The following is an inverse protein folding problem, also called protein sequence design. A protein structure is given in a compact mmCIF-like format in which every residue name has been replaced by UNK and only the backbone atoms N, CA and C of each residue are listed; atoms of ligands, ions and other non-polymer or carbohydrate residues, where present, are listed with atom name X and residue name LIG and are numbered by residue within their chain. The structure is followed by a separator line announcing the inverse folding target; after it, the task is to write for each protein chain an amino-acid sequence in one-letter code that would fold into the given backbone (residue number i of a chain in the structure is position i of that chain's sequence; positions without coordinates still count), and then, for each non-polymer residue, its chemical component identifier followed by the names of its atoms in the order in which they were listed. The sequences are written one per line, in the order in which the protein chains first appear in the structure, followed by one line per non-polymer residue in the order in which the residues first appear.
data_IF_965839305040
#
_entry.id   IF_965839305040
#
_cell.length_a   1.000
_cell.length_b   1.000
_cell.length_c   1.000
_cell.angle_alpha   90.00
_cell.angle_beta   90.00
_cell.angle_gamma   90.00
#
_symmetry.space_group_name_H-M   'P 1'
#
loop_
_entity.id
_entity.type
_entity.pdbx_description
1 polymer ?
#
# COMPACT_ATOMS: atom_id res chain seq x y z
N UNK A 1 -10.92 -23.96 -29.07
CA UNK A 1 -11.77 -23.38 -29.14
C UNK A 1 -11.96 -22.35 -27.38
N UNK A 2 -12.14 -23.75 -26.84
CA UNK A 2 -12.61 -23.34 -25.30
C UNK A 2 -11.01 -22.72 -24.23
N UNK A 3 -9.75 -23.05 -24.75
CA UNK A 3 -8.82 -22.19 -24.17
C UNK A 3 -8.69 -21.02 -24.34
N UNK A 4 -9.19 -20.15 -25.42
CA UNK A 4 -8.88 -19.09 -25.66
C UNK A 4 -9.89 -17.95 -24.36
N UNK A 5 -10.54 -18.13 -23.85
CA UNK A 5 -11.45 -17.34 -23.12
C UNK A 5 -11.31 -17.97 -21.39
N UNK A 6 -9.90 -17.13 -20.89
CA UNK A 6 -9.19 -16.97 -20.04
C UNK A 6 -9.64 -18.34 -18.50
N UNK A 7 -9.00 -18.62 -18.06
CA UNK A 7 -9.55 -19.57 -16.94
C UNK A 7 -8.87 -21.13 -17.35
N UNK A 8 -8.85 -21.72 -15.72
CA UNK A 8 -8.71 -22.99 -15.50
C UNK A 8 -9.71 -24.41 -16.48
N UNK A 9 -9.15 -24.83 -17.13
CA UNK A 9 -10.16 -25.88 -17.95
C UNK A 9 -9.58 -27.36 -17.35
N UNK A 10 -10.89 -27.79 -16.79
CA UNK A 10 -10.62 -29.21 -16.41
C UNK A 10 -11.23 -30.32 -17.10
N UNK A 11 -10.49 -31.44 -17.32
CA UNK A 11 -11.29 -32.44 -17.82
C UNK A 11 -11.48 -33.20 -17.30
N UNK A 12 -12.75 -33.78 -17.36
CA UNK A 12 -13.67 -35.21 -16.36
C UNK A 12 -13.83 -36.22 -17.52
N UNK A 13 -13.46 -37.70 -17.20
CA UNK A 13 -13.07 -38.71 -17.66
C UNK A 13 -13.36 -39.94 -16.53
N UNK A 14 -14.43 -40.95 -16.99
CA UNK A 14 -14.55 -41.67 -16.24
C UNK A 14 -14.23 -43.48 -16.92
N UNK A 15 -13.76 -43.55 -16.44
CA UNK A 15 -13.50 -45.41 -16.76
C UNK A 15 -12.94 -45.55 -17.97
N UNK A 16 -12.57 -44.03 -18.69
CA UNK A 16 -11.93 -43.70 -19.63
C UNK A 16 -12.72 -43.13 -21.24
N UNK A 17 -13.81 -43.16 -20.56
CA UNK A 17 -14.44 -42.16 -21.14
C UNK A 17 -15.33 -40.65 -21.30
N UNK A 18 -14.89 -39.93 -22.07
CA UNK A 18 -15.28 -38.42 -21.61
C UNK A 18 -16.04 -37.82 -21.20
N UNK A 19 -16.77 -37.17 -19.99
CA UNK A 19 -17.92 -37.16 -19.19
C UNK A 19 -18.09 -35.58 -19.37
N UNK A 20 -17.03 -34.85 -19.38
CA UNK A 20 -17.14 -33.12 -19.48
C UNK A 20 -15.92 -32.39 -19.18
N UNK A 21 -16.63 -31.34 -19.48
CA UNK A 21 -15.61 -30.10 -18.94
C UNK A 21 -16.10 -28.90 -17.83
N UNK A 22 -15.51 -28.55 -16.83
CA UNK A 22 -15.33 -27.41 -16.17
C UNK A 22 -14.45 -26.19 -16.50
N UNK A 23 -14.87 -25.17 -16.29
CA UNK A 23 -14.05 -24.04 -16.66
C UNK A 23 -13.87 -23.20 -15.11
N UNK A 24 -12.75 -22.99 -14.49
CA UNK A 24 -13.08 -21.84 -13.37
C UNK A 24 -12.20 -20.51 -13.42
N UNK A 25 -13.12 -20.32 -13.69
CA UNK A 25 -12.46 -18.53 -13.83
C UNK A 25 -12.13 -17.87 -12.27
N UNK A 26 -11.18 -16.90 -12.04
CA UNK A 26 -10.88 -15.93 -10.90
C UNK A 26 -11.54 -14.55 -11.63
N UNK A 27 -12.18 -14.49 -10.33
CA UNK A 27 -12.91 -13.25 -10.80
C UNK A 27 -12.32 -11.80 -9.93
N UNK A 28 -12.31 -10.93 -10.75
CA UNK A 28 -11.99 -9.27 -9.62
C UNK A 28 -12.79 -9.19 -9.28
N UNK A 29 -12.66 -8.69 -7.71
CA UNK A 29 -13.30 -8.71 -6.80
C UNK A 29 -13.55 -6.91 -6.99
N UNK A 30 -15.15 -6.68 -6.78
CA UNK A 30 -16.22 -5.41 -6.74
C UNK A 30 -15.39 -4.45 -6.55
N UNK A 31 -14.36 -4.43 -5.23
CA UNK A 31 -13.92 -3.44 -4.52
C UNK A 31 -12.53 -2.79 -5.27
N UNK A 32 -12.37 -4.13 -5.91
CA UNK A 32 -10.82 -3.56 -6.78
C UNK A 32 -10.61 -2.17 -7.47
N UNK A 33 -11.78 -2.38 -8.80
CA UNK A 33 -11.63 -1.08 -9.83
C UNK A 33 -11.96 0.11 -8.39
N UNK A 34 -12.39 0.45 -7.97
CA UNK A 34 -12.36 1.31 -7.01
C UNK A 34 -11.46 2.21 -6.15
N UNK A 35 -10.65 1.01 -5.38
CA UNK A 35 -9.67 0.95 -4.97
C UNK A 35 -8.23 1.50 -6.00
N UNK A 36 -8.38 0.96 -6.98
CA UNK A 36 -7.14 1.19 -7.58
C UNK A 36 -7.47 2.65 -8.42
N UNK A 37 -8.74 2.92 -8.61
CA UNK A 37 -9.39 4.26 -9.34
C UNK A 37 -8.65 5.18 -8.34
N UNK A 38 -8.97 5.09 -6.64
CA UNK A 38 -8.30 6.27 -5.66
C UNK A 38 -6.86 6.60 -5.32
N UNK A 39 -6.41 5.28 -5.96
CA UNK A 39 -5.03 5.44 -5.88
C UNK A 39 -4.31 5.73 -6.63
N UNK A 40 -5.24 5.57 -7.95
CA UNK A 40 -4.32 6.81 -9.22
C UNK A 40 -4.94 8.32 -9.04
N UNK A 41 -6.06 8.76 -8.38
CA UNK A 41 -5.82 9.76 -7.85
C UNK A 41 -5.75 10.45 -6.73
N UNK A 42 -5.04 9.46 -6.02
CA UNK A 42 -3.92 9.77 -4.62
C UNK A 42 -2.04 10.18 -5.69
N UNK A 43 -2.02 10.19 -6.96
CA UNK A 43 -1.29 10.26 -7.97
C UNK A 43 -0.17 9.00 -7.65
N UNK A 44 -0.85 7.67 -7.64
CA UNK A 44 0.48 6.64 -7.64
C UNK A 44 -0.03 6.21 -9.11
N UNK A 45 1.28 5.58 -9.38
CA UNK A 45 1.03 4.72 -10.99
C UNK A 45 1.08 3.26 -10.62
N UNK A 46 -0.12 2.95 -10.69
CA UNK A 46 -0.44 1.89 -10.28
C UNK A 46 -0.04 0.88 -11.99
N UNK A 47 0.46 -0.33 -11.36
CA UNK A 47 0.82 -1.13 -12.58
C UNK A 47 0.74 -2.64 -11.97
N UNK A 48 0.18 -3.88 -13.12
CA UNK A 48 -0.27 -5.05 -12.59
C UNK A 48 0.58 -5.84 -13.16
N UNK A 49 1.61 -6.81 -12.66
CA UNK A 49 2.42 -7.87 -12.78
C UNK A 49 2.04 -9.24 -12.25
N UNK A 50 1.80 -10.07 -13.24
CA UNK A 50 0.81 -11.23 -13.08
C UNK A 50 1.88 -12.15 -13.59
N UNK A 51 1.27 -13.75 -13.32
CA UNK A 51 1.71 -15.16 -14.04
C UNK A 51 0.80 -15.29 -15.00
N UNK A 52 -0.15 -14.49 -15.03
CA UNK A 52 -1.69 -14.91 -16.22
C UNK A 52 -0.83 -14.16 -17.50
N UNK A 53 -1.71 -15.01 -18.78
CA UNK A 53 -1.52 -15.18 -19.49
C UNK A 53 -1.95 -13.40 -20.54
N UNK A 54 -1.25 -13.12 -21.29
CA UNK A 54 -1.51 -11.71 -22.02
C UNK A 54 -3.15 -10.86 -21.76
N UNK A 55 -3.92 -11.70 -22.47
CA UNK A 55 -5.42 -12.07 -22.38
C UNK A 55 -5.96 -11.12 -21.43
N UNK A 56 -5.70 -12.31 -20.27
CA UNK A 56 -6.51 -12.23 -18.76
C UNK A 56 -6.00 -10.94 -18.35
N UNK A 57 -4.20 -10.78 -18.46
CA UNK A 57 -3.75 -9.52 -17.39
C UNK A 57 -4.62 -8.24 -18.34
N UNK A 58 -4.51 -8.17 -19.19
CA UNK A 58 -5.43 -6.92 -20.75
C UNK A 58 -6.69 -7.12 -19.54
N UNK A 59 -7.37 -8.29 -19.62
CA UNK A 59 -8.97 -7.89 -19.40
C UNK A 59 -8.76 -7.40 -17.55
N UNK A 60 -8.47 -8.04 -16.84
CA UNK A 60 -8.22 -7.46 -15.46
C UNK A 60 -7.90 -6.15 -15.50
N UNK A 61 -7.07 -5.50 -16.25
CA UNK A 61 -5.84 -4.77 -16.34
C UNK A 61 -7.16 -3.33 -16.56
N UNK A 62 -7.52 -3.30 -18.09
CA UNK A 62 -8.99 -2.83 -18.12
C UNK A 62 -9.81 -2.11 -17.22
N UNK A 63 -10.58 -3.60 -16.47
CA UNK A 63 -11.52 -3.72 -15.80
C UNK A 63 -11.08 -2.88 -14.64
N UNK A 64 -9.80 -2.81 -13.94
CA UNK A 64 -9.45 -1.94 -12.53
C UNK A 64 -8.81 -0.89 -13.45
N UNK A 65 -8.82 -0.29 -14.80
CA UNK A 65 -8.73 1.51 -15.10
C UNK A 65 -7.26 1.19 -15.56
N UNK A 66 -6.31 0.09 -15.44
CA UNK A 66 -4.94 -0.09 -15.47
C UNK A 66 -4.42 0.67 -16.87
N UNK A 67 -3.57 1.38 -17.48
CA UNK A 67 -2.77 1.36 -18.81
C UNK A 67 -2.71 0.35 -19.07
N UNK A 68 -2.40 0.11 -20.20
CA UNK A 68 -2.00 -1.40 -21.11
C UNK A 68 -0.60 -1.03 -21.00
N UNK A 69 -0.06 0.01 -21.16
CA UNK A 69 1.54 -0.05 -20.81
C UNK A 69 2.06 -0.60 -19.57
N UNK A 70 1.50 -0.74 -18.57
CA UNK A 70 1.51 -0.93 -17.22
C UNK A 70 1.14 -2.40 -16.87
N UNK A 71 0.76 -3.03 -18.20
CA UNK A 71 0.01 -4.40 -17.80
C UNK A 71 1.33 -5.05 -18.13
N UNK A 72 1.67 -6.06 -16.81
CA UNK A 72 3.30 -6.77 -17.48
C UNK A 72 2.92 -8.31 -17.29
N UNK A 73 2.31 -9.16 -18.39
CA UNK A 73 1.85 -10.58 -18.31
C UNK A 73 2.72 -11.98 -18.21
N UNK A 74 2.48 -12.78 -18.02
CA UNK A 74 3.69 -13.94 -18.19
C UNK A 74 4.52 -13.88 -17.48
N UNK A 75 4.91 -13.27 -16.49
CA UNK A 75 6.05 -13.23 -15.36
C UNK A 75 6.47 -14.04 -14.71
N UNK A 76 7.22 -14.42 -14.63
CA UNK A 76 7.83 -15.31 -13.33
C UNK A 76 8.30 -14.54 -12.04
N UNK A 77 8.23 -14.79 -11.05
CA UNK A 77 9.01 -14.29 -9.90
C UNK A 77 10.48 -13.43 -10.13
N UNK A 78 11.15 -13.88 -10.84
CA UNK A 78 12.33 -13.47 -11.34
C UNK A 78 12.49 -11.79 -12.27
N UNK A 79 11.22 -12.48 -12.93
CA UNK A 79 10.93 -10.76 -13.62
C UNK A 79 10.32 -9.90 -12.83
N UNK A 80 9.55 -10.12 -11.91
CA UNK A 80 8.81 -9.66 -11.37
C UNK A 80 9.60 -8.49 -10.23
N UNK A 81 10.88 -9.53 -9.81
CA UNK A 81 11.88 -8.52 -9.08
C UNK A 81 12.92 -7.84 -9.79
N UNK A 82 13.50 -8.05 -10.79
CA UNK A 82 14.07 -7.33 -11.79
C UNK A 82 13.26 -5.88 -12.48
N UNK A 83 11.55 -6.42 -12.77
CA UNK A 83 11.06 -4.70 -12.98
C UNK A 83 11.06 -4.19 -11.53
N UNK A 84 10.81 -4.30 -10.65
CA UNK A 84 10.76 -3.69 -9.05
C UNK A 84 12.28 -2.97 -9.09
N UNK A 85 13.64 -3.55 -9.43
CA UNK A 85 14.87 -3.46 -9.45
C UNK A 85 14.68 -2.01 -10.75
N UNK A 86 14.59 -2.42 -11.86
CA UNK A 86 14.16 -1.09 -13.10
C UNK A 86 13.56 -0.01 -12.34
N UNK A 87 12.38 -0.29 -11.67
CA UNK A 87 11.95 1.26 -11.17
C UNK A 87 12.30 1.78 -10.47
N UNK A 88 13.25 1.21 -9.64
CA UNK A 88 14.00 1.93 -8.53
C UNK A 88 15.14 2.34 -9.40
N UNK A 89 15.68 1.62 -10.19
CA UNK A 89 16.93 2.49 -10.73
C UNK A 89 16.40 3.68 -11.47
N UNK A 90 14.89 4.45 -11.94
CA UNK A 90 14.93 5.04 -12.11
C UNK A 90 14.30 6.37 -10.93
N UNK A 91 14.41 6.03 -9.62
CA UNK A 91 14.52 7.39 -8.64
C UNK A 91 13.32 6.43 -8.05
N UNK A 92 12.31 5.86 -8.70
CA UNK A 92 10.87 5.72 -8.44
C UNK A 92 10.69 4.83 -6.83
N UNK A 93 10.08 5.47 -6.05
CA UNK A 93 9.82 4.34 -5.06
C UNK A 93 8.67 3.32 -5.31
N UNK A 94 9.26 2.34 -4.68
CA UNK A 94 8.03 1.50 -5.21
C UNK A 94 7.51 1.04 -4.10
N UNK A 95 6.36 0.70 -4.27
CA UNK A 95 5.20 -0.64 -3.28
C UNK A 95 4.84 -1.44 -3.70
N UNK A 96 5.20 -2.71 -3.37
CA UNK A 96 4.40 -4.26 -4.07
C UNK A 96 3.33 -4.80 -3.22
N UNK A 97 2.42 -5.13 -3.45
CA UNK A 97 1.20 -5.85 -2.89
C UNK A 97 1.31 -6.79 -4.13
N UNK A 98 0.90 -8.56 -2.81
CA UNK A 98 1.26 -9.84 -3.35
C UNK A 98 1.24 -10.74 -1.92
N UNK A 99 0.30 -12.00 -2.83
CA UNK A 99 0.48 -13.30 -2.15
C UNK A 99 0.67 -13.65 -0.61
N UNK A 100 2.40 -13.26 -1.17
CA UNK A 100 3.91 -13.49 -0.48
C UNK A 100 4.08 -14.96 -0.76
N UNK A 101 3.56 -15.79 -1.20
CA UNK A 101 4.41 -17.32 -1.85
C UNK A 101 4.85 -17.18 -2.98
N UNK A 102 4.91 -16.97 -4.10
CA UNK A 102 5.14 -16.56 -5.40
C UNK A 102 6.09 -15.23 -5.23
N UNK A 103 5.74 -14.13 -4.72
CA UNK A 103 6.00 -12.90 -4.82
C UNK A 103 6.97 -12.21 -3.65
N UNK A 104 7.50 -13.23 -2.93
CA UNK A 104 8.37 -13.29 -1.47
C UNK A 104 9.92 -12.29 -1.82
N UNK A 105 10.66 -12.80 -2.92
CA UNK A 105 11.33 -12.08 -3.61
C UNK A 105 11.32 -10.74 -3.88
N UNK A 106 10.32 -10.26 -4.42
CA UNK A 106 9.71 -8.51 -4.95
C UNK A 106 9.25 -8.02 -4.12
N UNK A 107 8.14 -8.45 -3.50
CA UNK A 107 7.92 -8.13 -1.93
C UNK A 107 9.64 -7.28 -1.04
N UNK A 108 9.95 -8.30 -0.50
CA UNK A 108 11.51 -8.17 0.07
C UNK A 108 12.32 -6.74 -0.53
N UNK A 109 12.16 -6.68 -2.07
CA UNK A 109 12.81 -5.57 -2.69
C UNK A 109 12.08 -4.38 -2.91
N UNK A 110 11.10 -4.63 -2.83
CA UNK A 110 10.24 -3.16 -2.51
C UNK A 110 10.44 -2.22 -1.56
N UNK A 111 10.77 -0.94 -2.02
CA UNK A 111 10.57 -0.09 -0.60
C UNK A 111 9.76 -0.55 0.26
N UNK A 112 8.21 -0.57 -0.18
CA UNK A 112 7.60 -1.33 1.09
C UNK A 112 6.95 -2.60 -0.22
N UNK A 113 7.00 -3.43 0.95
CA UNK A 113 6.08 -4.91 0.65
C UNK A 113 5.04 -5.41 1.56
N UNK A 114 4.10 -5.14 0.97
CA UNK A 114 2.38 -5.50 1.40
C UNK A 114 2.09 -7.15 1.12
N UNK A 115 1.74 -7.32 2.07
CA UNK A 115 0.96 -8.86 1.65
C UNK A 115 -0.56 -8.78 1.65
N UNK A 116 -1.00 -9.63 1.22
CA UNK A 116 -2.55 -9.69 1.27
C UNK A 116 -3.29 -11.24 2.21
N UNK A 117 -4.14 -11.57 2.83
CA UNK A 117 -4.59 -12.26 3.53
C UNK A 117 -4.08 -12.56 4.38
N UNK A 118 -4.93 -13.97 4.95
CA UNK A 118 -4.25 -14.80 5.70
C UNK A 118 -2.94 -15.46 5.37
N UNK A 119 -1.79 -14.54 5.29
CA UNK A 119 -0.21 -14.99 4.93
C UNK A 119 -0.18 -16.36 6.31
N UNK A 120 0.83 -16.87 5.93
CA UNK A 120 1.45 -18.02 6.11
C UNK A 120 2.65 -17.03 7.22
N UNK A 121 3.33 -17.49 8.00
CA UNK A 121 4.49 -17.40 9.39
C UNK A 121 5.66 -16.52 8.41
N UNK A 122 5.68 -17.41 7.10
CA UNK A 122 6.69 -16.61 6.38
C UNK A 122 6.82 -15.49 5.54
N UNK A 123 5.39 -15.46 5.04
CA UNK A 123 5.28 -13.66 4.49
C UNK A 123 5.04 -12.78 5.53
N UNK A 124 5.02 -13.15 6.94
CA UNK A 124 4.72 -12.01 8.02
C UNK A 124 5.87 -11.59 8.39
N UNK A 125 7.23 -12.30 7.73
CA UNK A 125 8.40 -12.06 8.09
C UNK A 125 8.85 -10.90 6.93
N UNK A 126 8.45 -11.27 5.61
CA UNK A 126 9.04 -10.30 4.31
C UNK A 126 8.38 -9.18 4.10
N UNK A 127 7.46 -8.84 5.02
CA UNK A 127 6.25 -7.58 4.37
C UNK A 127 6.40 -7.16 5.30
N UNK A 128 5.84 -5.76 5.32
CA UNK A 128 5.96 -4.65 6.00
C UNK A 128 4.98 -3.98 6.68
N UNK A 129 3.66 -4.80 5.60
CA UNK A 129 2.33 -4.56 6.09
C UNK A 129 1.60 -5.84 5.76
N UNK A 130 0.73 -6.03 6.51
CA UNK A 130 -0.28 -6.96 5.95
C UNK A 130 -1.83 -6.44 6.00
N UNK A 131 -2.22 -6.54 4.88
CA UNK A 131 -3.50 -6.62 4.52
C UNK A 131 -4.21 -7.69 5.20
N UNK A 132 -5.45 -7.44 6.54
CA UNK A 132 -6.21 -8.47 6.79
C UNK A 132 -7.44 -8.23 5.55
N UNK A 133 -8.21 -9.32 5.31
CA UNK A 133 -9.26 -9.75 4.21
C UNK A 133 -9.46 -9.50 2.66
N UNK A 134 -8.10 -9.46 2.33
CA UNK A 134 -7.50 -9.37 0.76
C UNK A 134 -8.19 -8.13 0.02
N UNK A 135 -8.36 -7.24 0.74
CA UNK A 135 -9.27 -6.29 0.04
C UNK A 135 -8.32 -4.70 0.11
N UNK A 136 -8.02 -4.19 -1.48
CA UNK A 136 -7.11 -3.24 -1.79
C UNK A 136 -7.86 -2.06 -1.00
N UNK A 137 -8.88 -2.20 -0.78
CA UNK A 137 -9.54 -0.73 0.23
C UNK A 137 -8.98 -0.34 1.41
N UNK A 138 -8.36 -1.84 1.97
CA UNK A 138 -7.42 -1.30 3.14
C UNK A 138 -6.25 -0.60 3.21
N UNK A 139 -5.71 -1.02 1.98
CA UNK A 139 -4.64 -0.29 1.19
C UNK A 139 -4.63 1.45 1.01
N UNK A 140 -6.14 2.18 0.42
CA UNK A 140 -6.19 3.22 0.15
C UNK A 140 -6.15 3.73 1.64
N UNK A 141 -7.24 3.26 2.76
CA UNK A 141 -7.28 3.72 3.96
C UNK A 141 -6.08 3.86 4.90
N UNK A 142 -4.94 2.95 5.24
CA UNK A 142 -3.73 2.83 5.40
C UNK A 142 -2.76 4.05 4.55
N UNK A 143 -2.78 4.24 3.55
CA UNK A 143 -2.31 5.71 2.74
C UNK A 143 -3.10 6.87 3.35
N UNK A 144 -3.92 6.81 2.83
CA UNK A 144 -5.16 8.00 3.78
C UNK A 144 -4.54 8.32 5.17
N UNK A 145 -4.23 7.36 5.84
CA UNK A 145 -4.06 8.13 7.74
C UNK A 145 -2.46 7.79 7.02
N UNK A 146 -1.78 7.45 6.69
CA UNK A 146 -0.31 7.46 6.85
C UNK A 146 0.03 8.79 6.48
N UNK A 147 -0.34 9.34 5.39
CA UNK A 147 -0.54 10.85 4.67
C UNK A 147 -1.18 11.80 5.66
N UNK A 148 -1.95 11.58 6.56
CA UNK A 148 -2.87 12.28 7.74
C UNK A 148 -1.74 12.58 8.81
N UNK A 149 -0.96 11.11 9.21
CA UNK A 149 0.13 11.20 10.24
C UNK A 149 1.29 11.99 9.80
N UNK A 150 1.96 11.29 8.98
CA UNK A 150 2.62 12.38 8.44
C UNK A 150 2.57 13.64 8.45
N UNK A 151 1.75 14.41 8.14
CA UNK A 151 0.72 15.57 7.58
C UNK A 151 1.01 16.74 9.42
N UNK A 152 0.46 15.78 10.14
CA UNK A 152 0.64 15.90 12.09
C UNK A 152 2.20 16.26 12.57
N UNK A 153 3.09 14.82 11.89
CA UNK A 153 4.76 15.06 12.90
C UNK A 153 5.15 16.11 11.94
N UNK A 154 4.99 16.70 10.58
CA UNK A 154 5.35 17.97 10.54
C UNK A 154 4.93 19.09 11.06
N UNK A 155 3.69 19.73 11.08
CA UNK A 155 3.04 19.93 11.96
C UNK A 155 3.91 20.01 13.15
N UNK A 156 3.87 19.22 14.46
CA UNK A 156 4.59 18.99 15.39
C UNK A 156 5.90 19.54 15.64
N UNK A 157 7.05 19.69 14.58
CA UNK A 157 8.35 19.24 14.37
C UNK A 157 8.56 21.06 13.97
N UNK A 158 7.41 21.60 12.99
CA UNK A 158 7.44 23.26 13.16
C UNK A 158 6.75 24.00 13.72
N UNK A 159 5.84 23.12 14.90
CA UNK A 159 5.89 24.19 16.24
C UNK A 159 6.85 24.32 16.81
N UNK A 160 7.35 22.71 17.03
CA UNK A 160 8.60 23.06 18.08
C UNK A 160 9.61 24.16 17.56
N UNK A 161 9.97 23.97 16.45
CA UNK A 161 11.07 24.51 16.01
C UNK A 161 11.00 25.89 16.18
N UNK A 162 9.96 26.52 15.78
CA UNK A 162 9.09 27.85 16.11
C UNK A 162 9.68 28.40 17.53
N UNK A 163 8.91 27.29 18.17
CA UNK A 163 8.91 27.57 19.98
C UNK A 163 10.46 28.15 20.24
N UNK A 164 11.33 26.84 19.71
CA UNK A 164 12.75 27.04 19.88
C UNK A 164 13.45 27.72 19.34
N UNK A 165 13.44 28.46 18.31
CA UNK A 165 13.83 29.57 17.40
C UNK A 165 13.24 30.97 18.21
N UNK A 166 11.91 31.17 18.93
CA UNK A 166 11.74 32.41 19.50
C UNK A 166 12.69 32.16 21.37
N UNK A 167 12.28 31.10 21.53
CA UNK A 167 12.45 31.12 23.07
C UNK A 167 13.80 31.25 23.32
N UNK A 168 15.25 30.22 22.74
CA UNK A 168 16.34 30.77 22.69
C UNK A 168 17.33 31.83 23.04
N UNK A 169 16.92 32.83 21.82
CA UNK A 169 17.33 34.33 21.90
C UNK A 169 16.68 34.88 23.13
N UNK A 170 15.30 34.79 23.40
CA UNK A 170 14.64 35.84 24.63
C UNK A 170 15.44 35.37 25.98
N UNK A 171 15.65 34.04 26.11
CA UNK A 171 16.52 33.50 27.01
C UNK A 171 17.62 34.02 27.50
N UNK A 172 18.39 33.91 26.50
CA UNK A 172 19.92 34.50 26.40
C UNK A 172 20.33 36.56 26.36
N UNK A 173 18.85 36.48 25.91
CA UNK A 173 18.40 38.08 26.75
C UNK A 173 18.25 38.31 28.45
N UNK A 174 18.47 37.74 29.25
CA UNK A 174 18.06 37.27 30.50
C UNK A 174 16.72 38.17 31.06
N UNK A 175 15.95 38.04 30.21
CA UNK A 175 14.57 38.68 30.19
C UNK A 175 13.78 37.97 30.84
N UNK A 176 13.88 36.30 30.43
CA UNK A 176 13.54 35.31 31.08
C UNK A 176 13.30 34.58 32.68
N UNK A 177 12.43 34.84 33.11
CA UNK A 177 12.53 34.23 34.31
C UNK A 177 12.34 32.61 34.48
N UNK A 178 12.69 32.25 35.45
CA UNK A 178 12.85 30.49 35.58
C UNK A 178 11.56 30.35 35.37
N UNK A 179 10.79 30.87 35.87
CA UNK A 179 9.13 30.37 36.25
C UNK A 179 8.33 30.53 34.97
N UNK A 180 8.46 31.41 34.04
CA UNK A 180 8.23 31.72 32.97
C UNK A 180 8.62 30.65 31.56
N UNK A 181 10.01 30.72 31.65
CA UNK A 181 10.67 29.47 31.16
C UNK A 181 9.95 27.71 31.14
N UNK A 182 9.64 27.44 32.40
CA UNK A 182 8.94 26.39 32.57
C UNK A 182 8.11 25.90 32.17
N UNK A 183 7.25 27.66 32.66
CA UNK A 183 5.32 27.50 31.76
C UNK A 183 5.19 27.63 30.29
N UNK A 184 6.02 28.10 29.91
CA UNK A 184 6.63 28.05 28.54
C UNK A 184 6.38 27.03 27.15
N UNK A 185 7.29 26.05 28.24
CA UNK A 185 8.31 24.69 28.13
C UNK A 185 7.15 23.32 27.78
N UNK A 186 6.04 23.80 29.40
CA UNK A 186 4.77 23.03 29.51
C UNK A 186 3.66 23.07 28.27
N UNK A 187 3.34 24.32 28.18
CA UNK A 187 2.46 25.10 27.18
C UNK A 187 2.55 24.57 25.71
N UNK A 188 4.07 24.20 25.58
CA UNK A 188 4.45 24.09 24.31
C UNK A 188 4.02 22.66 23.99
N UNK A 189 4.99 22.21 25.13
CA UNK A 189 4.94 20.18 25.41
C UNK A 189 3.18 20.01 24.98
N UNK A 190 2.39 20.86 25.89
CA UNK A 190 0.61 20.56 25.69
C UNK A 190 0.03 21.05 24.51
N UNK A 191 0.58 21.67 23.98
CA UNK A 191 -0.02 22.12 22.25
C UNK A 191 0.27 20.99 21.51
N UNK A 192 1.40 20.29 21.27
CA UNK A 192 2.13 19.48 20.73
C UNK A 192 0.78 18.09 20.83
N UNK A 193 0.85 17.59 22.17
CA UNK A 193 -0.35 16.68 22.66
C UNK A 193 -1.45 16.96 22.06
N UNK A 194 -1.96 18.17 22.72
CA UNK A 194 -3.97 18.82 21.55
C UNK A 194 -3.60 18.19 20.18
N UNK A 195 -2.54 18.67 19.52
CA UNK A 195 -2.64 18.68 18.27
C UNK A 195 -2.49 17.05 17.70
N UNK A 196 -1.53 16.52 18.44
CA UNK A 196 -1.72 15.14 17.99
C UNK A 196 -2.84 14.64 18.19
N UNK A 197 -3.74 14.36 19.50
CA UNK A 197 -4.95 13.78 19.36
C UNK A 197 -6.07 14.04 18.91
N UNK A 198 -5.97 15.54 18.02
CA UNK A 198 -6.64 15.70 17.06
C UNK A 198 -7.02 14.88 16.06
N UNK A 199 -5.51 13.76 16.05
CA UNK A 199 -5.81 12.83 14.94
C UNK A 199 -7.08 11.48 15.40
N UNK A 200 -6.72 11.22 16.26
CA UNK A 200 -7.58 10.14 17.19
C UNK A 200 -9.14 10.25 17.05
N UNK A 201 -9.64 11.64 16.93
CA UNK A 201 -11.07 12.21 17.24
C UNK A 201 -12.23 11.83 15.64
N UNK A 202 -11.30 11.58 15.29
CA UNK A 202 -12.13 11.73 13.06
C UNK A 202 -11.67 9.76 12.90
N UNK A 203 -10.98 8.88 13.76
CA UNK A 203 -11.53 7.64 13.61
C UNK A 203 -12.56 7.18 13.76
N UNK A 204 -13.72 7.76 12.95
CA UNK A 204 -15.33 6.08 13.42
C UNK A 204 -14.54 5.33 12.42
N UNK A 205 -14.20 4.25 12.41
CA UNK A 205 -14.73 3.52 11.45
C UNK A 205 -16.22 3.43 10.90
N UNK A 206 -16.17 3.45 9.08
CA UNK A 206 -17.07 2.83 8.51
C UNK A 206 -17.76 1.52 8.86
N UNK A 207 -18.83 1.49 10.13
CA UNK A 207 -19.22 0.14 10.17
C UNK A 207 -20.37 -0.52 9.04
#
# INVERSE_FOLDING_TARGET
RLSQQGGSLFLIAVENHWVGTFQIEDQVRETSPSAIRTLQQLGLRVHLLTGDHTKVAQQVGQLCGIESSRIIASTNPEQKLDYIRKLQSQRRKVLMVGDGLNDAPALAQADIGITMGTSTDKSLEISDLVLLGNDLQALVEALAISRRTFGLIRQNLLLSLIYNLIALPLALTGFVIPLVAALSMSLSSLLVVLNSLRSSWRFTPSS
#
